data_IF_133458698603
#
_entry.id   IF_133458698603
#
_cell.length_a   1.000
_cell.length_b   1.000
_cell.length_c   1.000
_cell.angle_alpha   90.00
_cell.angle_beta   90.00
_cell.angle_gamma   90.00
#
_symmetry.space_group_name_H-M   'P 1'
#
loop_
_entity.id
_entity.type
_entity.pdbx_description
1 polymer ?
#
# COMPACT_ATOMS: atom_id res chain seq x y z
N UNK A 1 18.83 -10.88 -2.62
CA UNK A 1 18.06 -9.72 -3.32
C UNK A 1 18.54 -8.22 -2.80
N UNK A 2 19.12 -7.63 -4.06
CA UNK A 2 19.37 -6.12 -4.54
C UNK A 2 17.99 -5.44 -4.63
N UNK A 3 18.01 -4.07 -3.66
CA UNK A 3 17.22 -3.37 -3.93
C UNK A 3 16.51 -2.56 -5.07
N UNK A 4 16.98 -3.19 -6.45
CA UNK A 4 16.51 -2.99 -7.62
C UNK A 4 15.45 -4.01 -7.86
N UNK A 5 15.14 -4.84 -7.57
CA UNK A 5 14.37 -6.37 -7.42
C UNK A 5 13.36 -6.67 -6.77
N UNK A 6 12.26 -5.07 -7.10
CA UNK A 6 11.01 -5.06 -6.20
C UNK A 6 9.80 -5.00 -7.21
N UNK A 7 8.44 -5.99 -6.74
CA UNK A 7 8.38 -6.32 -7.80
C UNK A 7 6.51 -4.68 -7.70
N UNK A 8 6.21 -4.10 -8.95
CA UNK A 8 5.36 -3.60 -9.29
C UNK A 8 4.04 -4.06 -9.33
N UNK A 9 2.41 -2.89 -9.19
CA UNK A 9 1.34 -3.16 -9.49
C UNK A 9 1.54 -3.71 -10.75
N UNK A 10 1.72 -3.08 -11.50
CA UNK A 10 2.11 -3.14 -13.24
C UNK A 10 3.00 -4.50 -13.72
N UNK A 11 3.95 -4.91 -12.85
CA UNK A 11 4.40 -6.24 -13.70
C UNK A 11 3.37 -7.15 -12.76
N UNK A 12 2.93 -7.23 -11.79
CA UNK A 12 2.00 -8.46 -10.98
C UNK A 12 1.03 -8.36 -12.21
N UNK A 13 0.45 -7.39 -12.51
CA UNK A 13 -0.75 -7.37 -13.56
C UNK A 13 -0.45 -7.99 -15.02
N UNK A 14 0.82 -7.67 -15.52
CA UNK A 14 1.61 -8.02 -16.72
C UNK A 14 2.15 -9.35 -16.59
N UNK A 15 2.76 -9.73 -15.70
CA UNK A 15 2.59 -11.38 -15.55
C UNK A 15 1.34 -12.28 -15.74
N UNK A 16 0.51 -11.84 -15.83
CA UNK A 16 -0.96 -13.16 -15.35
C UNK A 16 -1.71 -12.67 -16.84
N UNK A 17 -1.73 -11.00 -17.01
CA UNK A 17 -2.52 -10.73 -18.16
C UNK A 17 -2.30 -9.85 -19.16
N UNK A 18 -2.61 -9.83 -20.77
CA UNK A 18 -1.67 -9.59 -21.53
C UNK A 18 -1.87 -10.40 -22.70
N UNK A 19 -0.99 -9.42 -23.59
CA UNK A 19 -0.87 -10.47 -25.12
C UNK A 19 -0.22 -12.28 -25.06
N UNK A 20 -0.65 -13.01 -25.37
CA UNK A 20 -0.18 -14.29 -24.74
C UNK A 20 0.96 -14.59 -23.52
N UNK A 21 -0.16 -14.27 -22.61
CA UNK A 21 -0.37 -14.42 -21.03
C UNK A 21 -1.43 -15.28 -20.78
N UNK A 22 -1.40 -15.76 -19.65
CA UNK A 22 -2.54 -16.33 -19.14
C UNK A 22 -3.97 -16.02 -18.96
N UNK A 23 -4.11 -14.71 -19.01
CA UNK A 23 -5.63 -14.06 -19.05
C UNK A 23 -5.15 -12.76 -20.20
N UNK A 24 -6.58 -12.60 -21.05
CA UNK A 24 -6.76 -11.37 -21.39
C UNK A 24 -7.16 -10.41 -20.05
N UNK A 25 -6.94 -8.98 -20.50
CA UNK A 25 -7.14 -8.36 -19.21
C UNK A 25 -8.93 -8.18 -18.93
N UNK A 26 -9.61 -8.46 -19.79
CA UNK A 26 -11.09 -8.82 -19.79
C UNK A 26 -11.30 -9.99 -18.71
N UNK A 27 -10.35 -10.95 -18.83
CA UNK A 27 -10.60 -12.16 -18.28
C UNK A 27 -9.92 -12.07 -17.16
N UNK A 28 -8.94 -11.31 -16.97
CA UNK A 28 -8.65 -11.28 -15.71
C UNK A 28 -9.67 -10.03 -14.57
N UNK A 29 -10.26 -9.06 -15.34
CA UNK A 29 -10.99 -8.15 -14.45
C UNK A 29 -12.53 -8.63 -14.09
N UNK A 30 -12.97 -10.02 -15.17
CA UNK A 30 -14.07 -10.83 -14.66
C UNK A 30 -13.58 -11.50 -13.11
N UNK A 31 -12.54 -11.89 -13.75
CA UNK A 31 -11.73 -12.80 -12.20
C UNK A 31 -11.67 -12.26 -10.79
N UNK A 32 -11.06 -10.71 -11.03
CA UNK A 32 -11.22 -9.48 -10.20
C UNK A 32 -12.10 -9.39 -9.07
N UNK A 33 -12.76 -9.79 -8.64
CA UNK A 33 -13.94 -9.66 -8.17
C UNK A 33 -13.42 -9.24 -6.08
N UNK A 34 -13.77 -8.32 -5.79
CA UNK A 34 -13.97 -8.18 -4.47
C UNK A 34 -15.19 -9.02 -3.53
N UNK A 35 -14.72 -9.61 -2.64
CA UNK A 35 -15.96 -11.06 -2.21
C UNK A 35 -16.52 -10.17 -1.27
N UNK A 36 -15.96 -9.05 -0.69
CA UNK A 36 -16.78 -8.30 0.29
C UNK A 36 -18.07 -7.23 -0.08
N UNK A 37 -17.66 -6.61 -1.47
CA UNK A 37 -18.08 -5.51 -2.14
C UNK A 37 -18.58 -5.62 -3.19
N UNK A 38 -18.61 -7.29 -3.72
CA UNK A 38 -19.06 -7.13 -4.97
C UNK A 38 -18.49 -6.58 -6.32
N UNK A 39 -17.15 -5.91 -5.75
CA UNK A 39 -16.77 -4.52 -6.94
C UNK A 39 -15.45 -5.59 -7.91
N UNK A 40 -16.30 -4.99 -9.15
CA UNK A 40 -15.04 -5.43 -10.67
C UNK A 40 -14.55 -4.43 -10.81
N UNK A 41 -13.23 -4.38 -11.21
CA UNK A 41 -12.69 -3.44 -12.08
C UNK A 41 -12.86 -3.68 -13.33
N UNK A 42 -13.02 -2.51 -14.54
CA UNK A 42 -13.26 -3.00 -16.08
C UNK A 42 -11.75 -3.12 -16.69
N UNK A 43 -11.91 -3.73 -17.44
CA UNK A 43 -10.62 -4.55 -18.42
C UNK A 43 -10.06 -3.23 -18.87
N UNK A 44 -10.33 -2.04 -19.27
CA UNK A 44 -9.77 -1.15 -19.29
C UNK A 44 -8.87 -0.16 -18.36
N UNK A 45 -9.47 -0.27 -16.99
CA UNK A 45 -8.63 -0.25 -15.89
C UNK A 45 -7.68 -1.13 -15.93
N UNK A 46 -7.66 -2.78 -15.77
CA UNK A 46 -6.94 -3.27 -15.45
C UNK A 46 -5.40 -3.10 -16.64
N UNK A 47 -6.19 -3.02 -17.80
CA UNK A 47 -4.82 -2.81 -18.82
C UNK A 47 -4.22 -0.83 -18.51
N UNK A 48 -4.93 -0.47 -17.39
CA UNK A 48 -4.29 1.36 -17.38
C UNK A 48 -3.52 0.97 -16.30
N UNK A 49 -3.23 -0.03 -15.27
CA UNK A 49 -2.83 -0.55 -14.26
C UNK A 49 -2.02 -1.26 -14.72
N UNK A 50 -1.73 -2.34 -15.43
CA UNK A 50 -0.83 -3.19 -16.62
C UNK A 50 -0.03 -2.44 -17.05
N UNK A 51 0.12 -1.02 -17.76
CA UNK A 51 0.65 0.09 -18.74
C UNK A 51 1.82 0.84 -17.48
N UNK A 52 1.33 0.90 -16.27
CA UNK A 52 2.14 1.44 -15.48
C UNK A 52 1.74 3.02 -15.12
N UNK A 53 0.61 3.35 -15.86
CA UNK A 53 -0.25 4.56 -15.67
C UNK A 53 -0.99 4.52 -14.45
N UNK A 54 -0.77 6.02 -13.64
CA UNK A 54 -1.41 6.70 -12.50
C UNK A 54 -2.64 6.06 -12.41
N UNK A 55 -3.45 5.57 -11.40
CA UNK A 55 -4.77 5.35 -10.84
C UNK A 55 -5.28 5.37 -9.55
N UNK A 56 -6.05 5.71 -9.26
CA UNK A 56 -6.28 6.01 -8.02
C UNK A 56 -6.85 4.86 -7.21
N UNK A 57 -5.66 4.02 -6.14
CA UNK A 57 -5.87 3.30 -5.71
C UNK A 57 -6.90 3.40 -4.55
N UNK A 58 -8.04 2.29 -4.37
CA UNK A 58 -9.05 1.88 -3.04
C UNK A 58 -8.90 0.86 -2.74
N UNK A 59 -9.40 0.50 -1.32
CA UNK A 59 -9.26 -0.86 -0.80
C UNK A 59 -10.49 -1.94 -1.80
N UNK A 60 -10.98 -1.58 -2.25
CA UNK A 60 -12.17 -2.39 -2.89
C UNK A 60 -11.33 -2.98 -4.19
N UNK A 61 -10.07 -1.91 -4.97
CA UNK A 61 -9.52 -2.44 -5.98
C UNK A 61 -8.43 -3.45 -5.72
N UNK A 62 -8.48 -3.02 -5.06
CA UNK A 62 -7.05 -4.27 -4.03
C UNK A 62 -7.53 -5.58 -3.54
N UNK A 63 -8.40 -5.41 -3.35
CA UNK A 63 -8.96 -6.61 -2.75
C UNK A 63 -9.62 -7.41 -3.85
N UNK A 64 -10.68 -6.73 -4.99
CA UNK A 64 -10.18 -7.47 -6.39
C UNK A 64 -9.08 -8.05 -7.15
N UNK A 65 -8.57 -7.21 -7.02
CA UNK A 65 -6.98 -7.27 -7.97
C UNK A 65 -6.57 -8.47 -7.07
N UNK A 66 -6.60 -9.23 -6.22
CA UNK A 66 -5.66 -9.51 -4.79
C UNK A 66 -6.62 -11.29 -5.06
N UNK A 67 -8.21 -11.21 -5.28
CA UNK A 67 -8.89 -11.86 -5.38
C UNK A 67 -8.60 -13.10 -6.97
N UNK A 68 -8.35 -11.65 -7.88
CA UNK A 68 -8.26 -12.54 -9.86
C UNK A 68 -6.55 -12.47 -9.63
N UNK A 69 -5.67 -12.24 -9.11
CA UNK A 69 -4.00 -12.32 -9.43
C UNK A 69 -4.05 -13.76 -8.43
N UNK A 70 -4.94 -14.10 -7.40
CA UNK A 70 -4.63 -15.51 -6.25
C UNK A 70 -3.56 -14.49 -5.44
N UNK A 71 -3.27 -13.77 -5.19
CA UNK A 71 -2.65 -12.77 -4.35
C UNK A 71 -3.44 -12.37 -2.77
N UNK A 72 -2.38 -12.19 -1.64
CA UNK A 72 -3.03 -11.73 -0.72
C UNK A 72 -2.99 -10.00 -0.75
N UNK A 73 -4.33 -9.67 -0.35
CA UNK A 73 -4.28 -7.96 -0.56
C UNK A 73 -3.56 -6.96 -0.01
N UNK A 74 -2.41 -7.83 0.89
CA UNK A 74 -1.42 -7.04 1.07
C UNK A 74 -0.26 -6.90 0.33
N UNK A 75 0.26 -8.03 -0.42
CA UNK A 75 1.27 -7.77 -1.63
C UNK A 75 0.69 -6.91 -2.51
N UNK A 76 -0.54 -6.75 -2.91
CA UNK A 76 -1.01 -5.98 -4.05
C UNK A 76 -0.98 -5.05 -3.41
N UNK A 77 -1.34 -4.35 -2.17
CA UNK A 77 -0.98 -2.96 -1.65
C UNK A 77 0.60 -2.25 -1.96
N UNK A 78 0.98 -2.97 -1.10
CA UNK A 78 2.75 -3.02 -0.92
C UNK A 78 3.14 -2.45 -2.43
N UNK A 79 2.62 -3.48 -3.71
CA UNK A 79 3.33 -3.14 -4.95
C UNK A 79 2.60 -1.86 -5.14
N UNK A 80 1.08 -1.45 -5.40
CA UNK A 80 0.54 -0.41 -5.45
C UNK A 80 0.96 0.67 -4.76
N UNK A 81 1.60 0.75 -3.24
CA UNK A 81 2.18 1.84 -2.65
C UNK A 81 3.59 2.39 -3.34
N UNK A 82 4.54 1.12 -3.75
CA UNK A 82 5.28 1.00 -4.36
C UNK A 82 5.73 2.13 -5.54
N UNK A 83 4.80 1.48 -6.45
CA UNK A 83 4.34 2.14 -7.62
C UNK A 83 3.74 3.44 -7.97
N UNK A 84 3.31 4.01 -7.19
CA UNK A 84 2.73 5.15 -7.07
C UNK A 84 3.11 6.37 -6.17
N UNK A 85 3.58 5.39 -5.08
CA UNK A 85 4.20 6.83 -3.94
C UNK A 85 5.41 6.33 -3.95
N UNK A 86 6.19 5.71 -4.62
CA UNK A 86 8.03 5.10 -4.63
C UNK A 86 8.01 4.62 -3.24
N UNK A 87 7.50 4.20 -1.86
CA UNK A 87 7.76 4.12 -0.49
C UNK A 87 7.22 2.41 -0.16
N UNK A 88 8.24 1.53 0.12
CA UNK A 88 8.05 0.56 0.52
C UNK A 88 7.01 0.49 2.21
N UNK A 89 5.98 -0.29 1.71
CA UNK A 89 5.49 -0.56 2.86
C UNK A 89 6.09 -1.60 3.85
N UNK A 90 7.14 -1.68 4.33
CA UNK A 90 7.77 -1.93 5.68
C UNK A 90 7.19 -1.34 6.53
N UNK A 91 6.63 -2.06 6.98
CA UNK A 91 6.44 -1.22 8.55
C UNK A 91 7.61 -0.39 8.78
N UNK A 92 7.38 0.71 9.40
CA UNK A 92 8.11 2.08 9.65
C UNK A 92 8.71 0.74 11.06
N UNK A 93 9.96 0.21 10.69
CA UNK A 93 11.13 -0.17 11.70
C UNK A 93 11.74 0.81 11.66
N UNK A 94 11.44 1.58 13.01
CA UNK A 94 12.43 2.85 13.09
C UNK A 94 13.61 2.89 12.81
N UNK A 95 13.47 3.79 11.61
CA UNK A 95 14.54 4.56 10.89
C UNK A 95 14.70 5.40 9.89
N UNK A 96 13.74 6.62 10.29
CA UNK A 96 13.99 7.54 9.77
C UNK A 96 14.79 8.47 9.75
N UNK A 97 15.90 8.34 8.75
CA UNK A 97 17.17 9.18 9.02
C UNK A 97 17.25 10.21 7.80
N UNK A 98 17.20 11.25 8.06
CA UNK A 98 17.17 12.67 6.94
C UNK A 98 15.76 13.21 6.91
N UNK A 99 14.74 13.97 7.45
CA UNK A 99 15.37 15.34 7.72
C UNK A 99 16.06 16.07 6.21
N UNK A 100 14.86 16.43 5.19
CA UNK A 100 15.10 17.98 4.68
C UNK A 100 14.02 18.50 5.41
N UNK A 101 14.63 19.96 5.53
CA UNK A 101 13.82 20.60 6.34
C UNK A 101 12.17 21.16 5.84
N UNK A 102 11.74 21.55 6.97
CA UNK A 102 9.87 22.25 6.61
C UNK A 102 8.88 21.01 6.52
N UNK A 103 8.46 20.56 7.06
CA UNK A 103 6.86 19.87 6.77
C UNK A 103 6.89 18.99 8.51
N UNK A 104 5.38 19.09 8.88
CA UNK A 104 4.96 18.13 9.76
C UNK A 104 5.14 16.45 10.26
N UNK A 105 6.17 16.59 11.00
CA UNK A 105 7.01 15.01 11.55
C UNK A 105 5.56 15.16 12.15
N UNK A 106 4.93 13.65 11.63
CA UNK A 106 3.37 13.07 11.94
C UNK A 106 4.52 11.87 12.91
N UNK A 107 4.28 11.79 13.61
CA UNK A 107 4.58 10.41 14.99
C UNK A 107 3.47 9.65 14.88
N UNK A 108 3.57 8.05 14.83
CA UNK A 108 2.46 7.29 14.99
C UNK A 108 2.85 6.48 16.36
N UNK A 109 2.27 6.18 16.85
CA UNK A 109 2.32 4.61 18.33
C UNK A 109 1.12 3.85 17.98
N UNK A 110 1.93 2.76 18.29
CA UNK A 110 0.86 1.73 18.23
C UNK A 110 0.46 1.40 19.44
N UNK A 111 -0.77 2.32 19.74
CA UNK A 111 -1.46 1.64 20.90
C UNK A 111 -2.54 0.16 20.92
N UNK A 112 -2.40 -0.60 21.97
CA UNK A 112 -3.58 -1.11 22.43
C UNK A 112 -4.60 -1.52 21.86
N UNK A 113 -5.65 -1.96 21.58
CA UNK A 113 -6.86 -1.57 21.29
C UNK A 113 -8.05 -1.26 22.51
N UNK A 114 -8.35 0.23 22.25
CA UNK A 114 -9.09 0.85 23.27
C UNK A 114 -8.29 1.24 24.33
N UNK A 115 -6.77 1.39 24.31
CA UNK A 115 -6.15 2.70 24.99
C UNK A 115 -6.16 3.53 24.29
N UNK A 116 -6.13 4.89 24.82
CA UNK A 116 -6.90 6.57 24.58
C UNK A 116 -5.02 7.31 24.90
N UNK A 117 -4.55 8.01 24.41
CA UNK A 117 -3.16 8.49 24.74
C UNK A 117 -3.55 9.11 25.97
N UNK A 118 -4.17 9.46 26.93
CA UNK A 118 -4.05 10.26 28.08
C UNK A 118 -3.86 8.64 28.97
N UNK A 119 -4.25 7.50 28.46
CA UNK A 119 -3.33 5.87 29.59
C UNK A 119 -2.41 5.96 29.35
N UNK A 120 -1.37 6.57 28.04
CA UNK A 120 0.09 6.38 28.00
C UNK A 120 0.55 7.76 28.51
N UNK A 121 1.06 7.43 29.60
CA UNK A 121 1.93 8.20 30.50
C UNK A 121 3.16 8.45 29.59
N UNK A 122 4.04 7.31 29.41
CA UNK A 122 5.18 7.49 29.01
C UNK A 122 5.34 8.25 27.70
N UNK A 123 4.38 8.09 26.69
CA UNK A 123 3.94 7.93 25.19
C UNK A 123 3.85 9.88 25.31
N UNK A 124 3.16 10.69 26.63
CA UNK A 124 3.27 11.89 27.10
C UNK A 124 4.55 12.49 26.91
N UNK A 125 4.93 11.96 28.10
CA UNK A 125 6.47 12.48 28.40
C UNK A 125 7.31 12.23 27.19
N UNK A 126 7.57 11.58 26.59
CA UNK A 126 8.24 11.56 25.23
C UNK A 126 7.97 12.66 23.93
N UNK A 127 6.80 13.32 23.93
CA UNK A 127 5.82 13.94 23.25
C UNK A 127 6.74 15.38 23.95
N UNK A 128 6.81 15.31 25.37
CA UNK A 128 7.06 16.77 26.18
C UNK A 128 8.26 17.29 25.69
N UNK A 129 8.84 16.15 26.11
CA UNK A 129 10.63 16.03 26.09
C UNK A 129 10.99 16.53 24.40
N UNK A 130 10.12 15.75 23.27
CA UNK A 130 10.65 16.28 21.85
C UNK A 130 10.38 17.41 21.46
N UNK A 131 9.05 18.24 22.47
CA UNK A 131 8.63 19.42 22.21
C UNK A 131 9.86 20.96 23.06
N UNK A 132 10.86 20.19 23.99
CA UNK A 132 11.09 20.81 24.65
C UNK A 132 10.78 21.63 25.61
N UNK A 133 9.43 21.33 25.94
CA UNK A 133 8.97 21.49 27.56
C UNK A 133 9.39 20.93 28.51
N UNK A 134 10.29 20.22 28.65
CA UNK A 134 11.31 19.72 29.86
C UNK A 134 12.16 19.93 30.20
N UNK A 135 12.16 21.52 30.78
CA UNK A 135 13.00 21.67 31.89
C UNK A 135 12.43 22.90 32.96
#
# INVERSE_FOLDING_TARGET
MTTRDAETLAQLVSEQAGKGKRYTFEQLANRSVDPESHYSPSANLVWTIASGKSVKMNPKLVKALAAGLGLTPERVADAAHRQFLGWYSSEPSAQVTGAEEDEDVVYRVAAKAGVTAEEMPAVKAFYAALRGEGK
#
